data_IF_418089197142
#
_entry.id   IF_418089197142
#
_cell.length_a   1.000
_cell.length_b   1.000
_cell.length_c   1.000
_cell.angle_alpha   90.00
_cell.angle_beta   90.00
_cell.angle_gamma   90.00
#
_symmetry.space_group_name_H-M   'P 1'
#
loop_
_entity.id
_entity.type
_entity.pdbx_description
1 polymer ?
#
# COMPACT_ATOMS: atom_id res chain seq x y z
N UNK A 1 -14.84 10.67 29.20
CA UNK A 1 -14.69 11.09 27.86
C UNK A 1 -13.12 10.74 27.42
N UNK A 2 -12.47 10.08 28.46
CA UNK A 2 -11.14 9.64 27.83
C UNK A 2 -11.59 8.09 27.01
N UNK A 3 -11.75 7.77 27.95
CA UNK A 3 -11.78 6.07 27.49
C UNK A 3 -12.78 6.06 25.83
N UNK A 4 -13.49 7.15 25.34
CA UNK A 4 -14.15 7.05 24.17
C UNK A 4 -12.82 7.38 23.06
N UNK A 5 -12.10 8.17 23.18
CA UNK A 5 -10.82 8.68 22.62
C UNK A 5 -10.28 7.42 22.57
N UNK A 6 -9.74 6.78 23.64
CA UNK A 6 -8.56 5.38 23.19
C UNK A 6 -9.28 4.26 22.49
N UNK A 7 -10.54 4.13 22.44
CA UNK A 7 -11.11 3.51 21.62
C UNK A 7 -11.28 3.64 20.12
N UNK A 8 -11.60 5.02 19.88
CA UNK A 8 -11.30 5.53 18.67
C UNK A 8 -9.94 5.59 17.96
N UNK A 9 -8.77 5.54 19.00
CA UNK A 9 -7.37 5.70 18.59
C UNK A 9 -7.01 4.23 18.18
N UNK A 10 -7.49 2.93 18.79
CA UNK A 10 -7.15 1.80 18.59
C UNK A 10 -8.21 1.07 17.68
N UNK A 11 -9.24 1.71 17.25
CA UNK A 11 -9.74 1.04 15.98
C UNK A 11 -9.16 2.12 14.54
N UNK A 12 -8.73 2.94 14.62
CA UNK A 12 -7.74 3.56 13.35
C UNK A 12 -6.41 2.57 13.44
N UNK A 13 -5.99 2.29 14.27
CA UNK A 13 -4.51 1.62 14.54
C UNK A 13 -5.23 -0.01 13.61
N UNK A 14 -5.82 -0.31 14.21
CA UNK A 14 -6.42 -2.00 13.81
C UNK A 14 -7.30 -1.81 12.49
N UNK A 15 -7.52 -0.96 12.28
CA UNK A 15 -8.36 -0.98 11.58
C UNK A 15 -6.70 -0.91 9.88
N UNK A 16 -6.65 0.38 9.78
CA UNK A 16 -5.04 0.44 8.89
C UNK A 16 -4.11 -0.64 9.26
N UNK A 17 -3.71 -1.21 9.73
CA UNK A 17 -3.19 -3.25 10.01
C UNK A 17 -4.40 -3.54 8.88
N UNK A 18 -5.47 -3.71 9.85
CA UNK A 18 -6.14 -5.06 8.78
C UNK A 18 -6.64 -4.67 7.34
N UNK A 19 -6.85 -3.48 6.94
CA UNK A 19 -6.74 -3.02 5.63
C UNK A 19 -5.47 -3.47 4.84
N UNK A 20 -4.23 -3.10 5.30
CA UNK A 20 -3.22 -3.47 4.54
C UNK A 20 -2.74 -4.96 4.25
N UNK A 21 -3.10 -5.90 5.39
CA UNK A 21 -3.06 -7.43 5.75
C UNK A 21 -4.25 -7.70 4.68
N UNK A 22 -5.69 -7.40 4.47
CA UNK A 22 -6.20 -8.12 3.53
C UNK A 22 -5.87 -7.64 2.31
N UNK A 23 -5.31 -6.39 1.87
CA UNK A 23 -4.75 -6.57 0.91
C UNK A 23 -3.61 -6.80 0.29
N UNK A 24 -2.68 -6.96 1.18
CA UNK A 24 -1.32 -7.95 1.58
C UNK A 24 -1.62 -9.27 0.88
N UNK A 25 -2.80 -10.26 1.51
CA UNK A 25 -2.82 -11.41 1.40
C UNK A 25 -3.28 -11.70 0.40
N UNK A 26 -4.09 -10.35 -0.47
CA UNK A 26 -4.41 -10.95 -2.42
C UNK A 26 -3.54 -9.98 -2.97
N UNK A 27 -2.78 -8.97 -2.72
CA UNK A 27 -1.58 -8.91 -4.08
C UNK A 27 -0.64 -9.84 -3.75
N UNK A 28 0.09 -10.27 -2.85
CA UNK A 28 1.09 -10.57 -2.84
C UNK A 28 1.52 -11.89 -3.84
N UNK A 29 0.19 -12.47 -4.06
CA UNK A 29 0.65 -13.88 -4.91
C UNK A 29 0.74 -12.77 -6.26
N UNK A 30 0.18 -12.19 -6.17
CA UNK A 30 -0.02 -11.36 -7.73
C UNK A 30 0.66 -10.36 -8.04
N UNK A 31 1.89 -10.23 -7.25
CA UNK A 31 2.65 -8.99 -7.42
C UNK A 31 3.92 -10.77 -7.94
N UNK A 32 4.15 -11.58 -7.20
CA UNK A 32 5.15 -12.80 -7.73
C UNK A 32 4.75 -13.04 -8.29
N UNK A 33 3.85 -13.33 -9.45
CA UNK A 33 3.37 -14.36 -10.21
C UNK A 33 2.86 -13.51 -11.41
N UNK A 34 3.15 -12.04 -11.37
CA UNK A 34 2.01 -10.83 -12.33
C UNK A 34 2.65 -11.31 -13.81
N UNK A 35 4.26 -11.94 -14.02
CA UNK A 35 4.65 -12.38 -15.57
C UNK A 35 3.70 -13.48 -15.73
N UNK A 36 4.02 -14.75 -15.32
CA UNK A 36 2.70 -15.14 -15.83
C UNK A 36 1.23 -15.43 -15.30
N UNK A 37 0.49 -15.15 -14.55
CA UNK A 37 -0.89 -13.94 -14.95
C UNK A 37 -1.07 -13.36 -15.96
N UNK A 38 -0.32 -12.30 -16.63
CA UNK A 38 -0.12 -11.47 -17.64
C UNK A 38 -0.06 -12.69 -18.78
N UNK A 39 0.81 -13.22 -18.48
CA UNK A 39 0.53 -14.10 -19.94
C UNK A 39 -0.09 -15.17 -20.37
N UNK A 40 -1.04 -15.11 -19.22
CA UNK A 40 -1.98 -16.15 -19.28
C UNK A 40 -3.35 -15.09 -19.99
N UNK A 41 -3.47 -14.38 -20.11
CA UNK A 41 -4.05 -13.30 -20.01
C UNK A 41 -4.38 -12.36 -22.00
N UNK A 42 -3.20 -12.05 -21.59
CA UNK A 42 -2.26 -11.66 -22.79
C UNK A 42 -1.57 -12.49 -23.81
N UNK A 43 -1.54 -12.86 -24.60
CA UNK A 43 -1.13 -13.57 -25.93
C UNK A 43 0.52 -13.16 -25.86
N UNK A 44 0.60 -11.37 -25.90
CA UNK A 44 1.72 -10.93 -25.96
C UNK A 44 1.64 -10.04 -24.82
N UNK A 45 3.32 -10.07 -23.53
CA UNK A 45 3.21 -9.24 -22.65
C UNK A 45 3.70 -8.20 -23.10
N UNK A 46 2.85 -6.90 -22.92
CA UNK A 46 4.11 -5.57 -23.39
C UNK A 46 4.93 -5.81 -22.01
N UNK A 47 6.24 -4.83 -22.44
CA UNK A 47 7.61 -4.85 -22.07
C UNK A 47 7.41 -3.95 -20.50
N UNK A 48 6.58 -3.22 -20.18
CA UNK A 48 6.35 -2.52 -19.08
C UNK A 48 5.00 -3.06 -18.21
N UNK A 49 4.33 -3.97 -18.78
CA UNK A 49 3.09 -4.13 -18.12
C UNK A 49 3.39 -4.79 -17.40
N UNK A 50 3.85 -5.69 -16.55
CA UNK A 50 4.65 -6.14 -15.57
C UNK A 50 5.19 -5.32 -14.34
N UNK A 51 5.81 -4.33 -14.29
CA UNK A 51 6.05 -3.59 -13.63
C UNK A 51 4.91 -2.60 -13.55
N UNK A 52 3.84 -2.12 -14.20
CA UNK A 52 2.96 -0.81 -13.58
C UNK A 52 1.89 -2.09 -13.42
N UNK A 53 1.54 -3.15 -13.60
CA UNK A 53 0.66 -4.11 -12.07
C UNK A 53 1.28 -4.03 -10.95
N UNK A 54 2.58 -4.32 -10.46
CA UNK A 54 3.22 -4.22 -9.54
C UNK A 54 3.20 -2.85 -8.61
N UNK A 55 3.79 -1.91 -9.78
CA UNK A 55 3.62 -0.60 -8.99
C UNK A 55 2.40 -0.06 -8.56
N UNK A 56 1.17 -0.56 -9.30
CA UNK A 56 -0.21 -0.64 -8.98
C UNK A 56 -0.67 -0.94 -7.45
N UNK A 57 -0.21 -2.21 -7.50
CA UNK A 57 -0.53 -3.08 -6.19
C UNK A 57 -0.05 -2.03 -5.15
N UNK A 58 1.54 -2.34 -5.02
CA UNK A 58 2.30 -1.38 -4.13
C UNK A 58 1.47 0.00 -3.91
N UNK A 59 1.07 0.90 -4.71
CA UNK A 59 0.30 1.93 -4.47
C UNK A 59 -0.85 2.40 -4.12
N UNK A 60 -1.92 0.91 -4.06
CA UNK A 60 -2.81 0.51 -3.88
C UNK A 60 -2.41 -0.28 -2.09
N UNK A 61 -1.80 -0.83 -1.67
CA UNK A 61 -1.58 -1.14 -0.53
C UNK A 61 -1.13 0.08 0.04
N UNK A 62 0.04 0.73 -0.21
CA UNK A 62 0.12 2.13 0.38
C UNK A 62 -1.08 3.22 0.62
N UNK A 63 -2.63 3.08 -0.25
CA UNK A 63 -2.91 4.15 -0.07
C UNK A 63 -4.02 3.27 1.24
N UNK A 64 -4.42 1.73 1.18
CA UNK A 64 -4.94 1.15 2.12
C UNK A 64 -4.79 1.46 3.47
N UNK A 65 -3.63 1.62 3.91
CA UNK A 65 -3.08 2.27 5.57
C UNK A 65 -3.57 3.59 5.68
N UNK A 66 -3.85 4.45 4.75
CA UNK A 66 -4.36 5.48 4.72
C UNK A 66 -5.94 6.36 5.18
N UNK A 67 -7.09 4.60 4.37
CA UNK A 67 -7.91 4.66 4.90
C UNK A 67 -9.25 4.75 6.00
N UNK A 68 -8.33 4.23 7.46
CA UNK A 68 -9.06 5.07 8.97
C UNK A 68 -8.32 6.25 9.02
N UNK A 69 -7.85 6.96 8.63
CA UNK A 69 -7.00 8.08 8.48
C UNK A 69 -8.06 8.85 7.99
N UNK A 70 -8.18 8.59 6.72
CA UNK A 70 -9.67 9.69 6.36
C UNK A 70 -11.08 9.55 6.67
N UNK A 71 -11.06 8.08 7.37
CA UNK A 71 -12.51 8.27 7.78
C UNK A 71 -12.62 8.84 8.75
N UNK A 72 -11.35 8.82 10.21
CA UNK A 72 -11.32 9.66 11.20
C UNK A 72 -11.09 11.11 11.13
N UNK A 73 -10.79 11.45 9.67
CA UNK A 73 -10.84 12.98 9.27
C UNK A 73 -11.85 13.15 8.76
N UNK A 74 -12.92 12.83 7.93
CA UNK A 74 -14.39 12.52 7.67
C UNK A 74 -14.71 12.90 8.54
N UNK A 75 -15.33 11.89 9.96
CA UNK A 75 -15.84 12.21 11.49
C UNK A 75 -15.79 13.49 12.45
N UNK A 76 -14.12 14.17 12.04
CA UNK A 76 -14.47 15.74 12.90
C UNK A 76 -15.27 16.42 12.02
N UNK A 77 -15.84 16.61 10.83
CA UNK A 77 -16.55 17.22 10.70
C UNK A 77 -15.45 18.51 9.72
N UNK A 78 -14.65 18.70 9.93
CA UNK A 78 -13.45 19.60 9.65
C UNK A 78 -12.74 19.61 8.44
N UNK A 79 -13.71 19.06 7.38
CA UNK A 79 -13.42 18.57 5.78
C UNK A 79 -12.69 19.92 4.94
N UNK A 80 -13.17 20.94 5.00
CA UNK A 80 -12.63 21.84 4.22
C UNK A 80 -10.96 21.86 4.08
N UNK A 81 -9.72 22.14 5.13
CA UNK A 81 -8.54 22.34 5.13
C UNK A 81 -8.02 21.00 4.95
N UNK A 82 -8.49 20.11 5.52
CA UNK A 82 -8.31 18.79 4.66
C UNK A 82 -8.51 18.33 3.35
N UNK A 83 -9.33 18.72 2.62
CA UNK A 83 -9.32 18.83 1.71
C UNK A 83 -8.68 19.49 0.54
N UNK A 84 -8.32 20.70 0.96
CA UNK A 84 -7.47 21.79 0.28
C UNK A 84 -6.19 21.41 0.33
N UNK A 85 -5.40 20.85 1.50
CA UNK A 85 -4.15 20.12 1.92
C UNK A 85 -3.88 18.88 0.58
N UNK A 86 -4.88 18.02 1.51
CA UNK A 86 -4.53 16.76 0.69
C UNK A 86 -4.94 16.48 -0.64
N UNK A 87 -6.03 17.38 -1.10
CA UNK A 87 -6.46 17.49 -2.51
C UNK A 87 -5.40 17.73 -3.28
N UNK A 88 -4.93 19.50 -2.92
CA UNK A 88 -3.79 20.01 -3.43
C UNK A 88 -2.58 19.49 -3.85
N UNK A 89 -2.12 18.14 -2.32
CA UNK A 89 -0.95 17.38 -2.58
C UNK A 89 -1.26 16.41 -3.97
N UNK A 90 -2.39 15.94 -3.73
CA UNK A 90 -2.40 14.83 -5.09
C UNK A 90 -2.53 15.65 -6.33
N UNK A 91 -3.31 17.13 -6.48
CA UNK A 91 -2.75 17.54 -7.88
C UNK A 91 -1.64 17.94 -8.05
N UNK A 92 -0.70 17.64 -7.36
CA UNK A 92 0.75 17.90 -8.15
C UNK A 92 0.98 16.32 -8.46
N UNK A 93 0.41 15.34 -8.92
CA UNK A 93 0.62 13.69 -9.54
C UNK A 93 0.92 14.40 -10.72
N UNK A 94 -0.04 15.54 -10.80
CA UNK A 94 -0.84 15.24 -12.78
C UNK A 94 1.02 16.42 -13.38
N UNK A 95 1.79 17.50 -12.85
CA UNK A 95 2.83 18.57 -13.51
C UNK A 95 3.44 17.67 -12.98
N UNK A 96 4.19 17.22 -11.54
CA UNK A 96 5.42 16.46 -11.23
C UNK A 96 6.10 14.99 -12.80
N UNK A 97 4.32 14.26 -12.72
CA UNK A 97 4.02 13.17 -13.75
C UNK A 97 4.74 13.49 -15.15
N UNK A 98 4.25 14.76 -15.31
CA UNK A 98 4.30 15.21 -16.62
C UNK A 98 6.07 15.82 -16.91
N UNK A 99 6.68 16.68 -16.15
CA UNK A 99 7.94 16.58 -15.98
C UNK A 99 8.50 15.40 -16.30
N UNK A 100 8.48 14.44 -15.15
CA UNK A 100 9.21 13.16 -15.78
C UNK A 100 8.98 12.67 -16.89
N UNK A 101 7.84 12.79 -17.63
CA UNK A 101 7.76 12.26 -19.05
C UNK A 101 8.70 12.74 -20.25
N UNK A 102 8.71 14.28 -19.73
CA UNK A 102 9.37 14.82 -20.68
C UNK A 102 10.45 15.35 -20.02
N UNK A 103 11.11 14.56 -19.43
CA UNK A 103 12.50 14.41 -19.27
C UNK A 103 12.98 13.26 -19.59
N UNK A 104 12.08 12.13 -20.46
CA UNK A 104 12.79 11.13 -21.12
C UNK A 104 12.48 10.30 -19.90
N UNK A 105 12.11 10.16 -18.74
CA UNK A 105 12.05 9.21 -17.91
C UNK A 105 11.22 8.02 -18.24
N UNK A 106 11.10 6.35 -18.01
CA UNK A 106 10.18 5.66 -17.91
C UNK A 106 9.08 6.24 -17.68
N UNK A 107 8.20 5.32 -18.34
CA UNK A 107 6.47 5.17 -18.02
C UNK A 107 6.17 5.23 -16.91
N UNK A 108 6.61 4.23 -15.96
CA UNK A 108 6.38 3.92 -14.51
C UNK A 108 7.35 5.15 -13.63
N UNK A 109 7.90 5.85 -14.35
CA UNK A 109 8.01 7.06 -13.62
C UNK A 109 6.34 7.19 -12.86
N UNK A 110 5.47 7.79 -13.72
CA UNK A 110 4.12 8.43 -12.96
C UNK A 110 3.30 7.29 -11.70
N UNK A 111 4.15 6.52 -11.92
CA UNK A 111 3.23 5.38 -10.75
C UNK A 111 4.74 5.61 -9.39
N UNK A 112 5.60 5.82 -9.82
CA UNK A 112 6.64 5.78 -8.59
C UNK A 112 6.05 7.61 -7.90
N UNK A 113 5.91 8.64 -8.75
CA UNK A 113 5.66 9.41 -8.53
C UNK A 113 4.18 10.02 -7.50
N UNK A 114 3.58 8.99 -7.73
CA UNK A 114 2.17 8.70 -6.97
C UNK A 114 2.35 7.89 -5.64
N UNK A 115 3.52 6.76 -5.49
CA UNK A 115 3.33 6.40 -4.85
C UNK A 115 4.09 7.27 -3.61
N UNK A 116 5.20 7.94 -4.14
CA UNK A 116 5.54 9.34 -3.17
C UNK A 116 4.72 9.74 -2.61
N UNK A 117 3.69 10.93 -3.62
CA UNK A 117 2.52 11.67 -3.01
C UNK A 117 1.94 11.12 -1.70
N UNK A 118 1.55 10.00 -2.73
CA UNK A 118 0.47 8.89 -1.20
C UNK A 118 1.09 9.35 0.13
N UNK A 119 2.57 9.16 0.17
CA UNK A 119 3.28 8.69 1.54
C UNK A 119 3.49 10.21 2.06
N UNK A 120 3.49 11.53 1.12
CA UNK A 120 3.33 12.74 1.43
C UNK A 120 1.72 13.40 1.81
N UNK A 121 0.89 13.02 1.72
CA UNK A 121 -0.17 12.79 1.38
C UNK A 121 -0.82 12.07 3.18
N UNK A 122 -0.23 10.51 3.75
CA UNK A 122 -0.05 10.40 4.88
C UNK A 122 0.19 10.93 5.62
N UNK A 123 1.21 11.58 5.61
CA UNK A 123 2.37 12.72 6.68
C UNK A 123 1.15 13.67 7.02
N UNK A 124 0.58 14.43 6.21
CA UNK A 124 -0.18 15.04 6.42
C UNK A 124 -1.60 15.11 7.20
N UNK A 125 -2.32 14.11 6.36
CA UNK A 125 -3.15 13.68 7.48
C UNK A 125 -2.92 12.87 8.79
N UNK A 126 -1.67 12.38 8.94
CA UNK A 126 -1.32 12.74 10.84
C UNK A 126 -1.15 13.69 11.10
N UNK A 127 -0.39 14.99 10.45
CA UNK A 127 0.26 16.19 11.09
C UNK A 127 -1.19 16.84 11.16
N UNK A 128 -2.52 16.38 10.53
CA UNK A 128 -3.55 16.94 10.98
C UNK A 128 -4.40 16.62 12.13
N UNK A 129 -4.77 15.35 11.76
CA UNK A 129 -4.67 14.34 12.74
C UNK A 129 -4.88 14.81 14.41
N UNK A 130 -3.40 14.71 14.16
CA UNK A 130 -2.87 15.42 15.59
C UNK A 130 -3.15 16.50 16.23
N UNK A 131 -3.30 17.12 15.46
CA UNK A 131 -4.05 19.06 15.74
C UNK A 131 -5.29 18.73 16.33
N UNK A 132 -6.40 17.94 15.61
CA UNK A 132 -7.71 17.31 15.64
C UNK A 132 -8.18 16.81 17.09
N UNK A 133 -7.57 15.54 17.33
CA UNK A 133 -8.42 14.59 18.02
C UNK A 133 -7.00 14.16 18.69
N UNK A 134 -5.73 14.55 18.67
CA UNK A 134 -4.57 14.06 19.42
C UNK A 134 -3.90 13.36 19.18
N UNK A 135 -4.04 12.65 18.36
CA UNK A 135 -3.51 11.17 17.19
C UNK A 135 -2.08 11.66 17.67
N UNK A 136 -1.08 10.37 18.20
CA UNK A 136 0.16 10.49 18.06
C UNK A 136 0.49 9.91 16.67
N UNK A 137 1.48 10.78 15.96
CA UNK A 137 1.94 10.62 14.86
C UNK A 137 3.13 9.32 14.34
N UNK A 138 4.12 9.65 15.89
CA UNK A 138 4.97 8.90 15.90
C UNK A 138 4.38 6.96 16.67
N UNK A 139 3.49 7.47 17.35
CA UNK A 139 2.80 6.36 17.81
C UNK A 139 2.46 5.52 16.79
N UNK A 140 1.82 5.90 15.56
CA UNK A 140 1.13 5.63 14.82
C UNK A 140 2.31 5.25 13.46
N UNK A 141 3.02 5.47 13.12
CA UNK A 141 4.34 5.40 12.47
C UNK A 141 5.04 4.21 13.14
N UNK A 142 4.99 4.32 14.89
CA UNK A 142 5.86 2.83 15.09
C UNK A 142 4.60 1.68 15.23
N UNK A 143 3.81 1.86 15.50
CA UNK A 143 2.81 0.64 15.78
C UNK A 143 1.78 0.19 14.37
N UNK A 144 1.85 0.96 13.21
CA UNK A 144 1.07 0.80 12.47
C UNK A 144 2.42 0.70 11.06
N UNK A 145 2.96 1.39 11.02
CA UNK A 145 3.90 1.50 9.74
C UNK A 145 4.78 0.26 9.56
N UNK A 146 5.74 0.59 10.96
CA UNK A 146 6.85 -0.52 10.91
C UNK A 146 6.04 -2.28 11.28
N UNK A 147 5.25 -2.07 11.60
CA UNK A 147 4.68 -3.75 12.14
C UNK A 147 4.22 -3.77 10.32
N UNK A 148 3.36 -3.48 9.73
CA UNK A 148 3.31 -3.13 8.12
C UNK A 148 4.13 -3.92 7.60
N UNK A 149 4.94 -2.93 7.53
CA UNK A 149 6.80 -2.80 6.30
C UNK A 149 7.65 -4.69 7.06
N UNK A 150 7.53 -5.06 8.20
CA UNK A 150 7.72 -5.95 8.89
C UNK A 150 6.84 -7.34 8.59
N UNK A 151 6.35 -7.54 8.23
CA UNK A 151 5.09 -8.35 7.67
C UNK A 151 4.90 -8.53 6.70
N UNK A 152 5.02 -7.25 5.73
CA UNK A 152 5.17 -7.43 4.22
C UNK A 152 6.97 -8.12 4.05
N UNK A 153 7.78 -7.71 4.37
CA UNK A 153 8.92 -8.34 4.32
C UNK A 153 8.83 -9.42 4.49
N UNK A 154 8.91 -10.49 5.98
CA UNK A 154 8.37 -11.48 6.02
C UNK A 154 7.67 -12.50 5.43
N UNK A 155 6.58 -11.91 5.00
CA UNK A 155 5.83 -12.69 3.91
C UNK A 155 5.99 -12.36 2.71
N UNK A 156 7.22 -12.04 2.08
CA UNK A 156 7.45 -12.03 0.39
C UNK A 156 8.68 -12.69 0.59
N UNK A 157 9.42 -12.88 1.66
CA UNK A 157 10.97 -13.84 1.69
C UNK A 157 11.02 -14.80 1.01
N UNK A 158 9.96 -15.91 1.78
CA UNK A 158 9.64 -17.43 1.15
C UNK A 158 9.67 -17.29 -0.10
N UNK A 159 8.39 -16.82 -0.71
CA UNK A 159 7.63 -16.84 -1.69
C UNK A 159 8.81 -16.71 -3.19
N UNK A 160 9.15 -15.45 -2.73
CA UNK A 160 10.66 -14.87 -4.28
C UNK A 160 11.81 -16.15 -3.96
N UNK A 161 12.05 -16.35 -2.98
CA UNK A 161 12.82 -17.70 -2.82
C UNK A 161 12.73 -19.07 -3.65
N UNK A 162 11.35 -19.39 -3.43
CA UNK A 162 10.66 -20.20 -4.21
C UNK A 162 10.87 -20.14 -5.92
N UNK A 163 10.09 -18.68 -6.14
CA UNK A 163 10.17 -18.44 -7.61
C UNK A 163 12.06 -18.30 -8.32
N UNK A 164 12.41 -18.33 -7.47
CA UNK A 164 14.20 -18.33 -8.24
C UNK A 164 14.46 -19.86 -8.36
N UNK A 165 13.76 -21.19 -7.90
CA UNK A 165 14.39 -22.34 -8.13
C UNK A 165 13.12 -23.23 -8.67
N UNK A 166 12.09 -22.60 -9.09
CA UNK A 166 11.16 -23.07 -9.79
C UNK A 166 10.92 -22.85 -11.20
N UNK A 167 10.84 -23.54 -12.28
CA UNK A 167 10.28 -22.74 -13.79
C UNK A 167 8.94 -22.56 -13.46
N UNK A 168 8.40 -21.39 -14.44
CA UNK A 168 7.09 -20.91 -14.60
C UNK A 168 6.13 -21.71 -15.03
N UNK A 169 5.80 -22.87 -14.38
CA UNK A 169 4.45 -23.63 -14.91
C UNK A 169 3.12 -23.18 -14.10
N UNK A 170 2.27 -23.92 -14.42
CA UNK A 170 0.28 -23.39 -13.42
C UNK A 170 0.85 -24.08 -12.21
N UNK A 171 1.65 -25.31 -12.22
CA UNK A 171 1.68 -25.71 -10.48
C UNK A 171 2.25 -25.32 -9.80
N UNK A 172 3.30 -24.43 -10.34
CA UNK A 172 4.33 -23.40 -9.98
C UNK A 172 4.00 -22.42 -9.01
N UNK A 173 2.59 -21.47 -10.33
CA UNK A 173 2.11 -20.67 -9.77
C UNK A 173 0.85 -20.88 -8.90
N UNK A 174 0.34 -22.43 -8.64
CA UNK A 174 -0.63 -22.52 -7.66
C UNK A 174 0.24 -22.70 -6.19
N UNK A 175 1.18 -23.48 -6.34
CA UNK A 175 2.44 -23.71 -5.16
C UNK A 175 2.94 -21.92 -4.44
N UNK A 176 3.16 -21.55 -4.90
CA UNK A 176 3.45 -19.91 -4.79
C UNK A 176 2.73 -19.28 -4.42
N UNK A 177 1.07 -19.02 -4.98
CA UNK A 177 -0.40 -18.50 -4.46
C UNK A 177 -0.36 -19.64 -3.13
N UNK A 178 -0.30 -20.18 -2.56
CA UNK A 178 -0.94 -21.03 -0.95
C UNK A 178 0.47 -20.72 -1.10
N UNK A 179 1.74 -20.54 -0.72
CA UNK A 179 2.91 -20.32 -0.07
C UNK A 179 2.63 -18.95 0.79
N UNK A 180 2.32 -17.91 -0.51
CA UNK A 180 2.38 -16.40 0.20
C UNK A 180 1.36 -16.55 0.62
N UNK A 181 -0.06 -17.07 1.21
CA UNK A 181 -1.18 -17.35 1.71
C UNK A 181 -0.98 -17.39 3.17
N UNK A 182 0.03 -18.58 3.17
CA UNK A 182 0.10 -19.41 4.51
C UNK A 182 0.80 -18.23 4.87
N UNK A 183 2.15 -18.17 4.27
CA UNK A 183 3.32 -17.23 4.73
C UNK A 183 2.57 -15.98 5.16
N UNK A 184 1.71 -14.65 4.52
CA UNK A 184 1.33 -13.96 5.22
C UNK A 184 0.31 -14.26 6.11
N UNK A 185 -0.42 -15.03 5.91
CA UNK A 185 -1.18 -15.37 7.41
C UNK A 185 -0.55 -15.66 8.75
N UNK A 186 0.30 -16.48 8.49
CA UNK A 186 1.92 -17.08 9.55
C UNK A 186 1.87 -15.13 10.36
N UNK A 187 2.87 -14.45 9.19
CA UNK A 187 2.97 -13.67 9.67
C UNK A 187 1.96 -12.10 10.71
N UNK A 188 1.15 -12.44 9.84
CA UNK A 188 -0.21 -11.17 10.50
C UNK A 188 -0.21 -12.18 12.00
N UNK A 189 -0.17 -13.25 12.46
CA UNK A 189 -0.73 -13.82 13.61
C UNK A 189 0.45 -13.32 14.95
N UNK A 190 2.20 -13.44 14.36
CA UNK A 190 3.04 -13.32 14.74
C UNK A 190 3.36 -11.63 15.30
#
# INVERSE_FOLDING_TARGET
>A
ASGNQDYMMALIFQGAKFSFYMLLLLSLPVIINTHYILGLWLKLVPEHAVLFVRLTLLFAMSESISNPLITAMLATGRIRNYQIMVGGLQMLNLPISYIFLRLGCVPESVLFVAIFISQCCLVARLYMLRGMIGLSSVKYLKHVYLKVLMVMSTSAILPILLLKNINETFLSFLVISVVSILTTSISIFY
#
